data_IF_899233156882
#
_entry.id   IF_899233156882
#
_cell.length_a   1.000
_cell.length_b   1.000
_cell.length_c   1.000
_cell.angle_alpha   90.00
_cell.angle_beta   90.00
_cell.angle_gamma   90.00
#
_symmetry.space_group_name_H-M   'P 1'
#
loop_
_entity.id
_entity.type
_entity.pdbx_description
1 polymer ?
#
# COMPACT_ATOMS: atom_id res chain seq x y z
N UNK A 1 38.62 -18.97 9.80
CA UNK A 1 39.31 -19.60 10.62
C UNK A 1 39.96 -20.77 9.42
N UNK A 2 41.51 -20.19 9.11
CA UNK A 2 42.40 -21.09 8.17
C UNK A 2 42.79 -22.38 9.48
N UNK A 3 42.34 -23.37 8.37
CA UNK A 3 42.77 -24.63 8.45
C UNK A 3 44.53 -25.01 8.64
N UNK A 4 45.12 -25.12 9.43
CA UNK A 4 46.19 -25.36 8.92
C UNK A 4 46.72 -26.81 7.91
N UNK A 5 47.33 -26.45 7.18
CA UNK A 5 47.54 -27.62 6.22
C UNK A 5 48.61 -28.47 6.74
N UNK A 6 48.05 -29.46 7.12
CA UNK A 6 49.12 -30.84 7.08
C UNK A 6 49.30 -31.44 6.15
N UNK A 7 50.83 -31.01 5.37
CA UNK A 7 51.11 -31.57 4.56
C UNK A 7 51.72 -33.02 4.70
N UNK A 8 50.78 -34.02 4.31
CA UNK A 8 51.35 -35.22 4.11
C UNK A 8 51.92 -35.44 3.56
N UNK A 9 53.23 -36.20 3.83
CA UNK A 9 54.73 -36.65 3.22
C UNK A 9 54.14 -38.05 2.49
N UNK A 10 53.43 -37.86 1.61
CA UNK A 10 53.53 -39.16 0.72
C UNK A 10 55.09 -39.89 0.49
N UNK A 11 54.82 -41.04 1.00
CA UNK A 11 56.42 -41.51 0.28
C UNK A 11 55.98 -43.18 -0.64
N UNK A 12 56.73 -42.88 -1.21
CA UNK A 12 56.82 -44.12 -1.83
C UNK A 12 56.77 -45.43 -1.13
N UNK A 13 56.13 -46.57 -1.76
CA UNK A 13 56.42 -47.74 -0.94
C UNK A 13 58.26 -48.46 -1.13
N UNK A 14 58.44 -47.73 -2.25
CA UNK A 14 59.95 -48.24 -2.36
C UNK A 14 61.18 -47.67 -1.21
N UNK A 15 60.49 -45.94 -1.10
CA UNK A 15 61.44 -45.47 -0.08
C UNK A 15 61.19 -45.71 1.40
N UNK A 16 59.81 -46.06 1.75
CA UNK A 16 59.87 -46.88 2.93
C UNK A 16 60.70 -48.13 3.58
N UNK A 17 60.47 -49.03 2.11
CA UNK A 17 61.11 -50.45 1.74
C UNK A 17 62.74 -50.75 2.23
N UNK A 18 63.51 -49.38 1.61
CA UNK A 18 64.64 -48.93 1.51
C UNK A 18 64.83 -48.73 3.20
N UNK A 19 64.04 -47.36 3.98
CA UNK A 19 64.54 -47.46 5.31
C UNK A 19 64.03 -48.33 5.96
N UNK A 20 63.24 -49.14 6.11
CA UNK A 20 62.96 -50.89 7.15
C UNK A 20 64.38 -51.86 6.88
N UNK A 21 65.16 -52.07 5.35
CA UNK A 21 66.12 -52.41 5.14
C UNK A 21 67.20 -51.98 5.94
N UNK A 22 67.31 -50.31 5.65
CA UNK A 22 68.56 -49.68 6.01
C UNK A 22 68.80 -49.85 7.62
N UNK A 23 67.64 -49.91 8.44
CA UNK A 23 67.21 -50.31 9.89
C UNK A 23 67.41 -51.77 10.02
N UNK A 24 67.74 -52.58 9.51
CA UNK A 24 68.22 -54.11 9.80
C UNK A 24 66.80 -55.17 9.63
N UNK A 25 65.78 -54.49 8.97
CA UNK A 25 64.85 -55.29 8.86
C UNK A 25 65.09 -56.71 7.53
N UNK A 26 64.87 -57.79 7.63
CA UNK A 26 64.46 -58.82 6.62
C UNK A 26 63.98 -58.16 5.36
N UNK A 27 64.28 -58.80 4.24
CA UNK A 27 63.69 -58.59 3.00
C UNK A 27 62.33 -58.98 3.33
N UNK A 28 62.14 -60.34 3.63
CA UNK A 28 60.73 -60.91 3.82
C UNK A 28 60.10 -60.39 4.91
N UNK A 29 60.44 -59.42 5.94
CA UNK A 29 59.73 -59.36 7.07
C UNK A 29 59.23 -57.81 6.20
N UNK A 30 60.09 -56.86 5.31
CA UNK A 30 59.30 -55.82 4.82
C UNK A 30 58.77 -56.08 3.91
N UNK A 31 58.97 -57.13 3.04
CA UNK A 31 57.64 -57.42 2.01
C UNK A 31 56.48 -58.03 2.91
N UNK A 32 56.45 -58.75 3.83
CA UNK A 32 55.44 -59.40 4.72
C UNK A 32 54.32 -58.16 5.03
N UNK A 33 55.75 -56.74 5.51
CA UNK A 33 54.46 -55.66 5.98
C UNK A 33 54.04 -54.88 4.98
N UNK A 34 54.51 -54.78 3.84
CA UNK A 34 54.41 -53.53 2.87
C UNK A 34 53.48 -54.34 1.41
N UNK A 35 53.35 -55.82 1.87
CA UNK A 35 52.41 -56.63 0.62
C UNK A 35 51.58 -57.18 1.69
N UNK A 36 50.91 -57.64 2.67
CA UNK A 36 50.62 -58.21 3.52
C UNK A 36 49.79 -57.20 4.40
N UNK A 37 49.45 -55.99 3.96
CA UNK A 37 48.92 -54.93 3.97
C UNK A 37 47.79 -54.97 3.04
N UNK A 38 46.57 -56.11 3.55
CA UNK A 38 45.20 -55.47 3.22
C UNK A 38 44.77 -54.82 3.68
N UNK A 39 44.13 -53.67 3.03
CA UNK A 39 44.30 -52.43 4.20
C UNK A 39 42.47 -52.03 3.72
N UNK A 40 42.00 -53.36 3.86
CA UNK A 40 40.29 -54.02 3.74
C UNK A 40 39.85 -52.70 4.40
N UNK A 41 40.13 -52.69 5.62
CA UNK A 41 39.66 -51.32 6.61
C UNK A 41 39.92 -50.20 5.64
N UNK A 42 40.66 -49.56 4.69
CA UNK A 42 40.58 -48.60 4.46
C UNK A 42 39.54 -48.47 3.03
N UNK A 43 39.64 -49.60 2.03
CA UNK A 43 38.97 -49.45 1.32
C UNK A 43 37.40 -49.59 1.87
N UNK A 44 37.21 -50.18 3.12
CA UNK A 44 35.83 -50.16 3.85
C UNK A 44 35.17 -48.61 4.05
N UNK A 45 37.09 -47.94 4.84
CA UNK A 45 36.48 -46.52 4.89
C UNK A 45 36.05 -45.67 3.65
N UNK A 46 36.68 -46.14 2.34
CA UNK A 46 36.79 -44.97 1.43
C UNK A 46 34.90 -45.17 0.73
N UNK A 47 34.97 -46.27 0.32
CA UNK A 47 33.36 -46.73 0.05
C UNK A 47 32.58 -46.01 1.46
N UNK A 48 32.76 -45.94 2.47
CA UNK A 48 31.63 -45.32 3.46
C UNK A 48 31.53 -43.96 3.19
N UNK A 49 32.83 -42.86 3.29
CA UNK A 49 33.16 -41.71 2.58
C UNK A 49 32.46 -41.26 1.66
N UNK A 50 32.49 -42.30 0.56
CA UNK A 50 31.67 -42.02 -0.87
C UNK A 50 30.27 -42.32 -0.76
N UNK A 51 29.54 -43.43 0.01
CA UNK A 51 27.99 -43.43 -0.04
C UNK A 51 27.67 -42.10 1.00
N UNK A 52 28.50 -41.55 1.83
CA UNK A 52 28.40 -40.63 2.75
C UNK A 52 27.91 -38.94 1.80
N UNK A 53 29.24 -39.16 0.49
CA UNK A 53 29.37 -37.83 0.15
C UNK A 53 27.97 -37.88 -0.92
N UNK A 54 27.77 -39.27 -1.58
CA UNK A 54 26.11 -39.30 -2.28
C UNK A 54 25.22 -38.61 -1.70
N UNK A 55 25.34 -39.37 0.06
CA UNK A 55 23.57 -38.52 1.06
C UNK A 55 23.68 -37.14 0.91
N UNK A 56 24.91 -36.61 0.94
CA UNK A 56 25.03 -35.51 1.27
C UNK A 56 24.27 -34.91 0.17
N UNK A 57 25.18 -35.20 -1.00
CA UNK A 57 24.36 -34.13 -2.61
C UNK A 57 23.19 -34.72 -2.70
N UNK A 58 22.47 -35.65 -2.23
CA UNK A 58 20.95 -35.65 -2.09
C UNK A 58 20.40 -35.34 -1.20
N UNK A 59 20.88 -35.01 0.02
CA UNK A 59 20.63 -34.09 0.85
C UNK A 59 20.15 -32.38 0.14
N UNK A 60 22.00 -32.23 -0.17
CA UNK A 60 21.44 -30.85 -0.59
C UNK A 60 20.69 -30.52 -2.21
N UNK A 61 20.51 -31.36 -3.01
CA UNK A 61 19.32 -31.20 -3.97
C UNK A 61 17.76 -31.33 -3.40
N UNK A 62 17.97 -31.72 -2.32
CA UNK A 62 16.34 -31.51 -1.88
C UNK A 62 16.09 -30.79 -1.26
N UNK A 63 17.00 -29.85 -0.64
CA UNK A 63 16.72 -28.58 0.14
C UNK A 63 16.58 -27.29 -0.92
N UNK A 64 17.59 -27.47 -1.76
CA UNK A 64 17.28 -26.90 -3.40
C UNK A 64 15.98 -26.91 -3.90
N UNK A 65 15.19 -28.12 -4.05
CA UNK A 65 13.76 -28.10 -4.34
C UNK A 65 12.81 -27.55 -3.51
N UNK A 66 13.03 -27.92 -2.69
CA UNK A 66 12.19 -26.65 -0.85
C UNK A 66 12.46 -26.01 -1.12
N UNK A 67 13.40 -25.24 -1.17
CA UNK A 67 13.93 -24.26 -1.64
C UNK A 67 13.04 -23.23 -2.42
N UNK A 68 13.44 -23.47 -3.62
CA UNK A 68 12.80 -23.11 -5.23
C UNK A 68 11.16 -23.92 -4.70
N UNK A 69 10.59 -24.62 -4.46
CA UNK A 69 9.09 -24.78 -4.13
C UNK A 69 8.51 -23.50 -3.32
N UNK A 70 9.05 -23.59 -2.19
CA UNK A 70 8.60 -22.43 -1.13
C UNK A 70 8.51 -20.70 -1.79
N UNK A 71 9.80 -20.35 -2.35
CA UNK A 71 9.97 -19.41 -3.17
C UNK A 71 8.84 -18.95 -4.20
N UNK A 72 8.61 -19.82 -4.97
CA UNK A 72 7.47 -20.38 -6.09
C UNK A 72 6.38 -19.98 -5.45
N UNK A 73 6.02 -20.59 -4.32
CA UNK A 73 4.39 -20.90 -3.03
C UNK A 73 3.99 -19.19 -3.08
N UNK A 74 5.43 -18.58 -2.18
CA UNK A 74 5.50 -16.98 -1.60
C UNK A 74 5.70 -16.36 -2.95
N UNK A 75 6.04 -16.26 -4.08
CA UNK A 75 6.00 -15.33 -5.71
C UNK A 75 4.37 -15.60 -5.94
N UNK A 76 3.83 -16.57 -5.90
CA UNK A 76 2.53 -16.28 -6.05
C UNK A 76 1.28 -16.17 -5.17
N UNK A 77 1.59 -16.04 -4.04
CA UNK A 77 0.70 -15.05 -2.98
C UNK A 77 1.03 -13.66 -3.08
N UNK A 78 1.92 -13.45 -3.50
CA UNK A 78 2.27 -11.75 -3.33
C UNK A 78 1.54 -11.71 -4.27
N UNK A 79 1.96 -12.49 -5.61
CA UNK A 79 0.96 -11.45 -6.97
C UNK A 79 -0.37 -11.43 -6.51
N UNK A 80 -0.59 -12.57 -5.93
CA UNK A 80 -2.16 -12.89 -5.43
C UNK A 80 -2.83 -11.48 -4.96
N UNK A 81 -2.05 -10.76 -3.96
CA UNK A 81 -2.39 -9.90 -3.02
C UNK A 81 -1.74 -8.56 -3.89
N UNK A 82 -1.06 -8.09 -4.81
CA UNK A 82 -0.56 -7.45 -5.16
C UNK A 82 -2.19 -6.97 -6.44
N UNK A 83 -2.13 -8.02 -7.16
CA UNK A 83 -3.64 -7.76 -7.60
C UNK A 83 -5.27 -7.72 -6.82
N UNK A 84 -5.38 -8.62 -5.79
CA UNK A 84 -6.44 -7.79 -4.70
C UNK A 84 -5.80 -6.43 -4.51
N UNK A 85 -4.88 -5.68 -4.01
CA UNK A 85 -4.79 -4.47 -3.60
C UNK A 85 -4.99 -3.95 -5.33
N UNK A 86 -4.69 -3.98 -6.33
CA UNK A 86 -5.33 -3.25 -7.26
C UNK A 86 -6.77 -3.13 -7.56
N UNK A 87 -7.25 -4.16 -7.56
CA UNK A 87 -8.32 -4.11 -7.51
C UNK A 87 -9.63 -3.42 -6.25
N UNK A 88 -8.64 -3.36 -5.42
CA UNK A 88 -9.40 -2.26 -3.98
C UNK A 88 -8.99 -0.75 -4.15
N UNK A 89 -7.98 -0.91 -5.24
CA UNK A 89 -7.74 0.96 -5.47
C UNK A 89 -8.56 1.42 -6.38
N UNK A 90 -8.44 0.59 -7.61
CA UNK A 90 -9.55 0.92 -8.57
C UNK A 90 -11.17 0.85 -8.19
N UNK A 91 -11.57 0.62 -7.48
CA UNK A 91 -12.69 0.27 -6.84
C UNK A 91 -12.96 1.78 -5.64
N UNK A 92 -12.18 1.65 -4.57
CA UNK A 92 -11.98 3.21 -4.54
C UNK A 92 -12.11 4.46 -4.90
N UNK A 93 -11.26 4.40 -6.10
CA UNK A 93 -11.25 5.46 -7.10
C UNK A 93 -12.58 5.58 -7.35
N UNK A 94 -13.02 4.30 -8.39
CA UNK A 94 -14.86 4.54 -8.43
C UNK A 94 -15.32 5.31 -7.74
N UNK A 95 -15.61 4.88 -6.67
CA UNK A 95 -16.26 5.00 -5.55
C UNK A 95 -16.34 7.03 -5.10
N UNK A 96 -15.15 7.02 -4.60
CA UNK A 96 -14.78 8.67 -4.78
C UNK A 96 -15.05 9.26 -5.83
N UNK A 97 -14.82 9.00 -7.47
CA UNK A 97 -15.53 9.89 -8.19
C UNK A 97 -16.66 10.04 -8.23
N UNK A 98 -17.45 8.82 -7.53
CA UNK A 98 -18.80 8.70 -8.10
C UNK A 98 -19.44 9.74 -6.81
N UNK A 99 -19.17 9.29 -5.42
CA UNK A 99 -19.33 10.67 -4.68
C UNK A 99 -19.19 11.88 -4.85
N UNK A 100 -18.13 12.42 -5.35
CA UNK A 100 -17.63 13.63 -5.99
C UNK A 100 -19.23 14.34 -6.71
N UNK A 101 -19.00 13.50 -7.56
CA UNK A 101 -20.23 14.21 -8.74
C UNK A 101 -21.33 14.16 -8.21
N UNK A 102 -22.29 13.05 -7.31
CA UNK A 102 -23.12 12.96 -6.70
C UNK A 102 -23.40 14.20 -5.38
N UNK A 103 -22.41 14.58 -5.16
CA UNK A 103 -22.28 15.69 -3.91
C UNK A 103 -22.25 17.37 -4.55
N UNK A 104 -21.09 17.19 -6.05
CA UNK A 104 -21.67 18.24 -6.89
C UNK A 104 -22.46 18.19 -7.47
N UNK A 105 -23.37 17.65 -8.19
CA UNK A 105 -24.92 17.87 -8.86
C UNK A 105 -25.92 18.36 -7.20
N UNK A 106 -25.45 18.06 -6.20
CA UNK A 106 -27.03 18.38 -4.79
C UNK A 106 -26.44 19.57 -4.58
N UNK A 107 -25.11 20.08 -4.50
CA UNK A 107 -24.88 21.65 -4.83
C UNK A 107 -25.23 22.58 -5.47
N UNK A 108 -25.39 21.90 -6.79
CA UNK A 108 -25.48 22.99 -7.83
C UNK A 108 -27.52 22.78 -7.87
N UNK A 109 -27.57 21.47 -7.89
CA UNK A 109 -29.79 21.98 -6.91
C UNK A 109 -29.63 23.00 -6.35
N UNK A 110 -28.82 22.81 -4.82
CA UNK A 110 -29.02 23.69 -4.15
C UNK A 110 -29.23 24.93 -4.62
N UNK A 111 -27.93 25.20 -5.24
CA UNK A 111 -27.45 26.89 -5.46
C UNK A 111 -28.70 27.50 -6.81
N UNK A 112 -29.12 26.51 -7.80
CA UNK A 112 -30.50 26.61 -8.35
C UNK A 112 -31.31 26.78 -7.18
N UNK A 113 -32.34 26.50 -6.32
CA UNK A 113 -33.37 26.35 -5.63
C UNK A 113 -33.51 27.70 -4.66
N UNK A 114 -31.95 28.27 -4.52
CA UNK A 114 -31.84 29.22 -3.57
C UNK A 114 -31.58 30.80 -4.75
N UNK A 115 -31.32 30.19 -5.74
CA UNK A 115 -31.34 31.52 -7.10
C UNK A 115 -33.38 31.48 -6.93
N UNK A 116 -33.55 30.75 -7.53
CA UNK A 116 -35.22 31.23 -7.86
C UNK A 116 -36.13 31.71 -6.59
N UNK A 117 -35.81 31.21 -5.74
CA UNK A 117 -36.34 31.81 -4.36
C UNK A 117 -36.01 33.39 -4.17
N UNK A 118 -34.73 33.80 -4.44
CA UNK A 118 -33.98 34.63 -4.27
C UNK A 118 -34.58 36.03 -5.73
N UNK A 119 -34.97 35.16 -6.53
CA UNK A 119 -35.63 36.20 -7.22
C UNK A 119 -36.96 36.46 -7.14
N UNK A 120 -37.61 35.33 -6.65
CA UNK A 120 -39.00 35.23 -6.17
C UNK A 120 -39.40 36.27 -4.95
N UNK A 121 -38.43 36.28 -4.44
CA UNK A 121 -38.29 37.31 -2.86
C UNK A 121 -38.48 39.02 -3.60
N UNK A 122 -37.70 38.34 -4.26
CA UNK A 122 -37.34 40.00 -4.52
C UNK A 122 -38.42 40.58 -5.85
N UNK A 123 -39.10 39.70 -6.34
CA UNK A 123 -40.33 40.19 -7.01
C UNK A 123 -41.21 40.53 -6.12
N UNK A 124 -41.26 39.54 -5.40
CA UNK A 124 -42.78 40.15 -4.38
C UNK A 124 -42.22 41.50 -3.58
N UNK A 125 -40.89 41.96 -3.32
CA UNK A 125 -40.46 42.52 -2.29
C UNK A 125 -41.21 44.01 -3.39
N UNK A 126 -40.62 43.59 -4.38
CA UNK A 126 -40.43 45.01 -5.23
C UNK A 126 -42.52 45.36 -6.13
N UNK A 127 -43.01 44.44 -6.22
CA UNK A 127 -44.42 44.74 -5.77
C UNK A 127 -45.12 45.15 -4.77
N UNK A 128 -44.59 45.06 -3.42
CA UNK A 128 -45.03 45.36 -2.39
C UNK A 128 -44.80 46.72 -1.94
N UNK A 129 -43.65 47.09 -2.80
CA UNK A 129 -43.25 48.68 -2.61
C UNK A 129 -43.86 49.48 -3.99
N UNK A 130 -44.04 48.71 -4.63
CA UNK A 130 -45.13 49.50 -5.55
C UNK A 130 -46.37 49.78 -5.31
N UNK A 131 -47.03 49.25 -4.59
CA UNK A 131 -48.55 49.11 -3.97
C UNK A 131 -48.51 49.97 -2.83
N UNK A 132 -46.91 50.37 -1.75
CA UNK A 132 -47.36 51.03 -0.77
C UNK A 132 -46.14 52.45 -1.31
N UNK A 133 -46.02 52.46 -2.53
CA UNK A 133 -45.97 54.12 -3.50
C UNK A 133 -47.32 54.75 -4.18
N UNK A 134 -48.03 53.71 -4.43
CA UNK A 134 -49.67 53.95 -4.73
C UNK A 134 -50.43 54.42 -4.02
N UNK A 135 -50.52 54.03 -2.95
CA UNK A 135 -50.65 54.38 -1.43
C UNK A 135 -50.67 55.70 -1.18
N UNK A 136 -49.10 55.86 -1.06
CA UNK A 136 -48.71 57.57 -0.62
C UNK A 136 -49.35 58.54 -1.51
N UNK A 137 -48.81 58.18 -3.15
CA UNK A 137 -49.53 58.95 -3.68
C UNK A 137 -51.22 59.44 -3.73
N UNK A 138 -52.06 58.41 -3.34
CA UNK A 138 -53.15 58.66 -2.65
C UNK A 138 -53.31 59.12 -1.89
N UNK A 139 -52.52 59.07 -1.01
CA UNK A 139 -52.37 59.99 0.68
C UNK A 139 -52.42 61.39 0.49
N UNK A 140 -51.37 61.47 -0.31
CA UNK A 140 -50.87 63.01 -0.78
C UNK A 140 -51.92 63.88 -1.76
N UNK A 141 -52.33 62.87 -2.73
CA UNK A 141 -53.52 63.55 -3.96
C UNK A 141 -54.95 63.87 -3.51
N UNK A 142 -55.56 63.16 -2.38
CA UNK A 142 -56.32 63.09 -1.98
C UNK A 142 -56.76 63.51 -0.34
N UNK A 143 -55.82 62.67 0.29
CA UNK A 143 -55.74 62.95 1.84
C UNK A 143 -55.10 64.00 2.39
N UNK A 144 -54.21 64.75 1.95
CA UNK A 144 -53.52 66.05 2.13
C UNK A 144 -54.96 67.39 1.89
N UNK A 145 -55.56 67.39 0.90
CA UNK A 145 -56.46 68.81 0.28
C UNK A 145 -57.33 68.27 1.24
N UNK A 146 -57.87 67.22 1.82
CA UNK A 146 -58.88 66.97 2.86
C UNK A 146 -58.68 67.51 3.82
N UNK A 147 -57.38 67.04 4.61
CA UNK A 147 -56.77 67.31 5.94
C UNK A 147 -56.71 68.68 6.22
N UNK A 148 -56.23 69.63 5.04
CA UNK A 148 -55.59 70.51 5.21
C UNK A 148 -57.09 71.62 4.90
N UNK A 149 -58.39 71.31 4.21
CA UNK A 149 -59.54 72.41 4.15
C UNK A 149 -60.07 71.77 5.70
N UNK A 150 -60.39 70.54 6.68
CA UNK A 150 -60.75 70.75 8.22
C UNK A 150 -59.96 71.92 8.73
N UNK A 151 -58.65 71.66 8.97
CA UNK A 151 -57.93 72.42 9.46
C UNK A 151 -58.03 74.09 9.30
N UNK A 152 -58.38 74.52 7.72
CA UNK A 152 -58.25 75.74 8.09
C UNK A 152 -59.51 76.37 8.59
N UNK A 153 -60.66 75.35 8.54
CA UNK A 153 -62.15 75.69 8.88
C UNK A 153 -62.05 75.56 10.06
N UNK A 154 -61.27 74.58 10.91
CA UNK A 154 -61.37 74.86 12.33
C UNK A 154 -60.46 75.99 12.59
N UNK A 155 -59.38 76.75 12.01
CA UNK A 155 -58.73 77.52 12.55
C UNK A 155 -60.14 79.04 12.31
N UNK A 156 -60.58 79.19 11.29
CA UNK A 156 -61.25 80.40 10.58
C UNK A 156 -62.50 80.49 11.94
N UNK A 157 -62.96 79.24 12.19
CA UNK A 157 -64.05 79.31 13.34
C UNK A 157 -63.93 79.71 14.64
N UNK A 158 -62.64 79.20 14.77
CA UNK A 158 -61.98 79.55 16.83
C UNK A 158 -61.01 81.18 16.75
N UNK A 159 -60.45 81.50 15.55
CA UNK A 159 -59.99 82.20 15.88
C UNK A 159 -60.71 83.51 14.94
N UNK A 160 -61.93 83.35 14.34
CA UNK A 160 -61.91 84.41 13.34
C UNK A 160 -63.49 85.18 13.53
N UNK A 161 -63.77 84.47 14.56
CA UNK A 161 -65.17 84.63 15.51
C UNK A 161 -64.84 86.08 16.89
N UNK A 162 -63.16 85.96 16.77
CA UNK A 162 -62.55 87.15 18.02
C UNK A 162 -62.49 88.90 17.25
#
# INVERSE_FOLDING_TARGET
MFMNNLAYKTYRTEDLRMEFLNKGFTEEAVDFILLHNDNSNFEVLREKMNSLEQQMINVEQNLKKDIEFIRMEFGNKLENLDTKIDNVEKNLQKDISNLERSLLKEIESNNAVLREELKRNNAILLEKLKIGNRMLNLISLIGMPIITSILVYIITNYFGRG
#
